data_IF_974607910695
#
_entry.id   IF_974607910695
#
_cell.length_a   1.000
_cell.length_b   1.000
_cell.length_c   1.000
_cell.angle_alpha   90.00
_cell.angle_beta   90.00
_cell.angle_gamma   90.00
#
_symmetry.space_group_name_H-M   'P 1'
#
loop_
_entity.id
_entity.type
_entity.pdbx_description
1 polymer ?
#
# COMPACT_ATOMS: atom_id res chain seq x y z
N UNK A 1 5.23 -69.10 32.20
CA UNK A 1 4.65 -68.04 31.99
C UNK A 1 5.28 -66.68 32.36
N UNK A 2 5.43 -65.68 31.58
CA UNK A 2 5.92 -64.40 31.56
C UNK A 2 5.74 -63.58 30.16
N UNK A 3 4.18 -63.14 29.81
CA UNK A 3 4.47 -61.76 29.19
C UNK A 3 4.28 -60.91 29.65
N UNK A 4 3.90 -59.60 29.59
CA UNK A 4 4.59 -58.98 28.14
C UNK A 4 5.41 -57.72 28.08
N UNK A 5 5.25 -56.98 27.18
CA UNK A 5 4.70 -56.02 26.78
C UNK A 5 5.60 -55.55 25.61
N UNK A 6 4.32 -55.59 24.34
CA UNK A 6 4.24 -55.18 22.75
C UNK A 6 5.00 -53.44 23.09
N UNK A 7 5.47 -53.25 22.41
CA UNK A 7 6.03 -51.27 22.71
C UNK A 7 5.25 -50.82 21.51
N UNK A 8 4.43 -50.24 21.60
CA UNK A 8 3.14 -49.97 20.69
C UNK A 8 4.08 -48.10 21.15
N UNK A 9 4.92 -48.12 19.27
CA UNK A 9 5.86 -46.62 19.27
C UNK A 9 4.32 -45.97 18.36
N UNK A 10 3.36 -45.05 18.73
CA UNK A 10 2.65 -44.43 18.46
C UNK A 10 3.46 -42.74 17.74
N UNK A 11 3.63 -42.92 16.58
CA UNK A 11 4.54 -41.75 16.13
C UNK A 11 3.77 -40.71 15.96
N UNK A 12 2.69 -39.67 16.55
CA UNK A 12 2.14 -39.00 16.62
C UNK A 12 2.81 -37.84 15.61
N UNK A 13 2.25 -37.80 14.24
CA UNK A 13 2.26 -36.88 13.62
C UNK A 13 1.66 -35.19 13.74
N UNK A 14 2.14 -34.31 15.07
CA UNK A 14 1.86 -33.29 14.64
C UNK A 14 2.20 -32.45 13.53
N UNK A 15 1.13 -32.59 12.78
CA UNK A 15 0.65 -31.25 11.80
C UNK A 15 0.77 -30.06 13.09
N UNK A 16 2.21 -29.03 13.28
CA UNK A 16 2.23 -27.74 13.41
C UNK A 16 1.54 -26.87 12.17
N UNK A 17 0.23 -26.74 12.22
CA UNK A 17 -0.54 -25.39 11.04
C UNK A 17 0.22 -24.31 11.75
N UNK A 18 1.50 -24.67 10.80
CA UNK A 18 2.23 -22.98 10.95
C UNK A 18 1.32 -21.85 10.18
N UNK A 19 0.66 -20.98 11.35
CA UNK A 19 -0.13 -20.04 10.65
C UNK A 19 0.19 -19.17 9.40
N UNK A 20 0.05 -19.83 7.94
CA UNK A 20 0.03 -19.89 6.89
C UNK A 20 0.86 -18.34 6.52
N UNK A 21 0.73 -17.26 7.15
CA UNK A 21 0.79 -16.22 7.01
C UNK A 21 0.61 -15.66 8.36
N UNK A 22 2.00 -14.96 9.45
CA UNK A 22 1.91 -14.57 10.79
C UNK A 22 1.21 -12.92 10.06
N UNK A 23 0.63 -12.25 10.80
CA UNK A 23 -0.50 -11.00 10.84
C UNK A 23 0.99 -9.84 10.82
N UNK A 24 0.77 -9.72 9.55
CA UNK A 24 1.50 -8.23 9.21
C UNK A 24 1.45 -6.65 10.03
N UNK A 25 2.17 -6.22 11.06
CA UNK A 25 1.92 -4.97 11.61
C UNK A 25 2.55 -3.46 10.53
N UNK A 26 1.47 -2.87 9.59
CA UNK A 26 2.03 -1.75 9.28
C UNK A 26 1.79 -0.68 9.93
N UNK A 27 2.86 0.32 10.17
CA UNK A 27 3.20 1.22 11.02
C UNK A 27 3.85 2.12 9.64
N UNK A 28 2.83 3.61 9.34
CA UNK A 28 3.66 4.29 8.40
C UNK A 28 5.21 4.64 8.83
N UNK A 29 5.06 5.09 9.79
CA UNK A 29 6.36 5.54 10.93
C UNK A 29 7.93 4.54 10.62
N UNK A 30 7.61 3.29 9.97
CA UNK A 30 8.42 2.34 9.41
C UNK A 30 8.46 1.89 8.06
N UNK A 31 7.75 2.70 7.13
CA UNK A 31 7.66 2.72 5.95
C UNK A 31 8.28 3.86 5.17
N UNK A 32 9.05 3.64 4.05
CA UNK A 32 9.26 4.20 2.89
C UNK A 32 8.05 5.53 2.43
N UNK A 33 7.87 6.38 1.95
CA UNK A 33 7.28 6.90 1.42
C UNK A 33 7.71 7.50 -0.28
N UNK A 34 7.08 6.91 -1.36
CA UNK A 34 7.51 7.22 -2.20
C UNK A 34 5.71 7.91 -2.69
N UNK A 35 5.84 8.89 -3.82
CA UNK A 35 4.63 9.66 -4.18
C UNK A 35 5.14 9.98 -5.53
N UNK A 36 3.96 10.05 -6.64
CA UNK A 36 3.80 9.86 -7.59
C UNK A 36 2.38 10.85 -8.05
N UNK A 37 2.85 11.91 -8.90
CA UNK A 37 1.29 13.11 -9.12
C UNK A 37 1.68 13.61 -10.70
N UNK A 38 2.55 12.78 -11.22
CA UNK A 38 2.38 13.05 -12.46
C UNK A 38 3.34 12.05 -13.00
N UNK A 39 3.28 11.88 -15.07
CA UNK A 39 3.54 11.09 -16.02
C UNK A 39 3.74 11.77 -17.24
N UNK A 40 3.71 11.09 -18.09
CA UNK A 40 4.50 11.77 -19.36
C UNK A 40 3.46 12.59 -20.02
N UNK A 41 2.06 12.57 -19.57
CA UNK A 41 0.98 12.62 -20.22
C UNK A 41 0.66 14.04 -19.22
N UNK A 42 1.21 14.68 -18.15
CA UNK A 42 0.97 15.83 -17.18
C UNK A 42 0.74 15.49 -16.15
N UNK A 43 0.15 15.75 -14.94
CA UNK A 43 -0.54 15.86 -13.68
C UNK A 43 -2.11 14.87 -13.72
N UNK A 44 -2.03 13.99 -12.86
CA UNK A 44 -2.48 12.91 -11.93
C UNK A 44 -2.77 12.50 -11.10
N UNK A 45 -3.79 11.65 -10.75
CA UNK A 45 -4.01 11.31 -9.32
C UNK A 45 -2.80 11.11 -8.43
N UNK A 46 -2.50 11.78 -7.41
CA UNK A 46 -1.69 11.84 -6.59
C UNK A 46 -1.37 10.13 -6.26
N UNK A 47 -0.35 9.52 -6.15
CA UNK A 47 -0.41 7.92 -5.65
C UNK A 47 0.75 8.16 -4.66
N UNK A 48 0.23 7.67 -3.74
CA UNK A 48 1.30 7.41 -2.36
C UNK A 48 1.66 6.06 -1.96
N UNK A 49 2.85 5.77 -2.26
CA UNK A 49 2.82 4.26 -1.47
C UNK A 49 3.89 3.69 -0.76
N UNK A 50 3.39 3.82 0.65
CA UNK A 50 4.37 3.51 1.93
C UNK A 50 4.95 1.74 1.73
N UNK A 51 6.04 1.72 1.44
CA UNK A 51 6.46 0.70 1.50
C UNK A 51 7.08 0.03 2.74
N UNK A 52 6.47 -1.00 3.63
CA UNK A 52 7.37 -1.67 4.66
C UNK A 52 7.55 -2.81 4.45
N UNK A 53 9.27 -2.69 4.55
CA UNK A 53 10.38 -3.33 4.02
C UNK A 53 10.59 -4.55 4.84
N UNK A 54 10.07 -4.43 6.06
CA UNK A 54 10.38 -5.84 6.94
C UNK A 54 9.35 -6.55 7.16
N UNK A 55 7.94 -6.03 6.71
CA UNK A 55 6.81 -6.57 6.62
C UNK A 55 6.46 -7.01 5.08
N UNK A 56 7.18 -6.76 4.38
CA UNK A 56 7.21 -7.16 2.64
C UNK A 56 5.92 -6.61 2.19
N UNK A 57 5.27 -5.45 2.12
CA UNK A 57 3.92 -5.37 2.13
C UNK A 57 4.36 -3.66 1.34
N UNK A 58 3.06 -3.42 0.74
CA UNK A 58 2.72 -1.69 0.57
C UNK A 58 1.45 -1.20 0.75
N UNK A 59 0.89 -0.41 1.27
CA UNK A 59 0.18 0.32 1.13
C UNK A 59 -0.28 1.46 -0.26
N UNK A 60 -0.88 1.36 -0.63
CA UNK A 60 -0.86 2.45 -2.48
C UNK A 60 -2.04 3.64 -1.18
N UNK A 61 -2.35 4.50 -1.22
CA UNK A 61 -3.11 6.03 -1.37
C UNK A 61 -3.26 6.19 -2.70
N UNK A 62 -4.58 6.44 -3.39
CA UNK A 62 -4.91 7.21 -4.32
C UNK A 62 -5.48 8.44 -3.93
N UNK A 63 -4.96 9.75 -3.82
CA UNK A 63 -5.57 11.06 -3.85
C UNK A 63 -6.08 11.29 -5.48
N UNK A 64 -7.74 11.44 -5.94
CA UNK A 64 -8.16 12.04 -6.97
C UNK A 64 -7.81 13.24 -7.31
N UNK A 65 -7.57 13.63 -8.26
CA UNK A 65 -7.40 15.29 -8.82
C UNK A 65 -8.27 16.18 -9.97
N UNK A 66 -9.59 15.84 -10.34
CA UNK A 66 -10.82 15.62 -10.59
C UNK A 66 -11.43 17.06 -10.43
N UNK A 67 -11.77 17.48 -8.94
CA UNK A 67 -12.23 18.48 -8.48
C UNK A 67 -11.31 18.94 -7.21
N UNK A 68 -11.97 19.78 -6.04
CA UNK A 68 -11.49 19.55 -4.67
C UNK A 68 -12.58 19.10 -3.76
N UNK A 69 -13.16 17.98 -4.10
CA UNK A 69 -13.49 16.90 -3.09
C UNK A 69 -12.46 15.98 -2.50
N UNK A 70 -11.39 15.90 -3.32
CA UNK A 70 -9.72 15.02 -3.22
C UNK A 70 -10.46 13.34 -2.41
N UNK A 71 -11.66 12.34 -3.56
CA UNK A 71 -11.75 11.14 -2.86
C UNK A 71 -10.27 10.03 -2.62
N UNK A 72 -9.83 9.83 -1.63
CA UNK A 72 -8.95 9.18 -1.13
C UNK A 72 -9.28 7.11 -0.88
N UNK A 73 -8.60 6.94 -1.60
CA UNK A 73 -8.82 5.07 -1.79
C UNK A 73 -7.45 4.62 -1.23
N UNK A 74 -7.61 3.49 -0.57
CA UNK A 74 -6.35 2.88 -0.22
C UNK A 74 -6.71 1.61 -0.29
N UNK A 75 -5.73 0.87 -0.64
CA UNK A 75 -5.23 -0.55 -0.93
C UNK A 75 -3.93 -1.54 -0.09
N UNK A 76 -4.01 -2.62 0.54
CA UNK A 76 -2.90 -2.99 0.76
C UNK A 76 -2.13 -4.12 0.29
N UNK A 77 -1.49 -4.15 -0.24
CA UNK A 77 -0.54 -5.24 -0.87
C UNK A 77 0.14 -6.17 -0.06
N UNK A 78 0.27 -7.81 0.21
CA UNK A 78 1.16 -7.98 1.51
C UNK A 78 2.35 -9.45 0.32
N UNK A 79 3.34 -9.50 0.35
CA UNK A 79 3.95 -10.41 -0.88
C UNK A 79 4.29 -11.64 0.01
N UNK A 80 5.27 -11.95 -0.71
CA UNK A 80 5.70 -13.40 0.11
C UNK A 80 7.13 -12.93 1.07
N UNK A 81 7.20 -13.75 2.04
CA UNK A 81 8.25 -13.45 2.92
C UNK A 81 9.72 -13.41 2.42
N UNK A 82 10.06 -14.17 1.48
CA UNK A 82 10.78 -14.44 0.64
C UNK A 82 11.38 -13.06 -0.61
N UNK A 83 10.46 -11.76 -0.60
CA UNK A 83 10.64 -11.32 -2.13
C UNK A 83 11.63 -10.15 -0.93
N UNK A 84 12.34 -9.49 -1.82
CA UNK A 84 13.44 -8.71 -1.59
C UNK A 84 12.88 -7.57 -1.44
N UNK A 85 13.47 -6.41 -0.63
CA UNK A 85 13.34 -5.14 -0.89
C UNK A 85 13.81 -4.34 -2.52
N UNK A 86 14.29 -4.71 -3.08
CA UNK A 86 14.58 -4.35 -4.75
C UNK A 86 13.69 -4.35 -5.67
N UNK A 87 12.82 -5.73 -5.36
CA UNK A 87 11.54 -6.54 -5.64
C UNK A 87 10.54 -5.42 -5.64
N UNK A 88 9.92 -5.04 -4.41
CA UNK A 88 9.28 -4.42 -4.35
C UNK A 88 9.50 -2.81 -4.60
N UNK A 89 10.30 -2.06 -4.98
CA UNK A 89 10.54 -1.03 -5.54
C UNK A 89 10.33 -1.34 -7.14
N UNK A 90 10.58 -2.20 -7.61
CA UNK A 90 10.40 -2.89 -9.07
C UNK A 90 8.75 -2.75 -9.24
N UNK A 91 7.85 -3.31 -8.40
CA UNK A 91 6.48 -3.38 -8.36
C UNK A 91 5.90 -2.28 -8.79
N UNK A 92 6.44 -0.96 -7.43
CA UNK A 92 6.22 0.25 -6.86
C UNK A 92 5.98 0.87 -8.27
N UNK A 93 7.13 0.70 -9.31
CA UNK A 93 7.70 1.28 -10.32
C UNK A 93 6.85 1.27 -11.51
N UNK A 94 5.93 -0.27 -11.71
CA UNK A 94 5.26 -0.68 -12.98
C UNK A 94 4.05 -0.12 -12.01
N UNK A 95 3.70 0.10 -10.96
CA UNK A 95 1.96 0.79 -10.83
C UNK A 95 2.12 1.88 -11.61
N UNK A 96 3.54 2.75 -11.80
CA UNK A 96 2.85 4.42 -12.25
C UNK A 96 4.33 4.47 -13.67
N UNK A 97 4.68 3.46 -14.07
CA UNK A 97 5.49 3.36 -15.02
C UNK A 97 4.76 2.45 -16.13
N UNK A 98 5.73 2.47 -17.03
CA UNK A 98 5.24 1.28 -18.53
C UNK A 98 5.55 0.14 -18.13
N UNK A 99 5.41 -0.07 -16.75
CA UNK A 99 5.74 -1.93 -16.46
C UNK A 99 6.83 -2.73 -16.71
N UNK A 100 7.78 -1.79 -16.65
CA UNK A 100 9.41 -2.20 -17.39
C UNK A 100 10.17 -3.35 -16.69
N UNK A 101 9.50 -3.75 -15.38
CA UNK A 101 10.18 -4.91 -14.96
C UNK A 101 9.25 -6.15 -14.89
N UNK A 102 9.67 -6.91 -15.95
CA UNK A 102 8.94 -8.34 -16.15
C UNK A 102 8.70 -8.93 -14.51
N UNK A 103 9.85 -9.16 -13.95
CA UNK A 103 9.98 -9.83 -13.03
C UNK A 103 9.71 -9.11 -11.73
N UNK A 104 8.99 -8.36 -11.93
CA UNK A 104 8.42 -7.88 -10.30
C UNK A 104 7.50 -8.89 -10.11
N UNK A 105 7.40 -8.98 -8.70
CA UNK A 105 6.92 -10.11 -7.30
C UNK A 105 5.21 -9.47 -7.69
N UNK A 106 4.59 -10.89 -7.69
CA UNK A 106 3.19 -10.24 -7.41
C UNK A 106 2.96 -10.88 -6.28
N UNK A 107 2.00 -9.67 -5.90
CA UNK A 107 1.18 -9.69 -4.36
C UNK A 107 0.91 -11.25 -4.26
N UNK A 108 0.88 -11.82 -3.19
CA UNK A 108 0.22 -13.17 -2.29
C UNK A 108 -1.47 -12.47 -2.03
N UNK A 109 -1.74 -11.63 -1.77
CA UNK A 109 -2.66 -11.23 -1.09
C UNK A 109 -2.71 -9.25 -1.66
N UNK A 110 -3.94 -8.75 -1.75
CA UNK A 110 -4.52 -7.58 -2.23
C UNK A 110 -5.69 -7.55 -1.68
N UNK A 111 -5.57 -5.95 -0.88
CA UNK A 111 -7.55 -5.37 -0.29
C UNK A 111 -7.50 -4.58 -0.10
N UNK A 112 -8.66 -4.11 -0.56
CA UNK A 112 -8.95 -2.61 -0.78
C UNK A 112 -9.88 -2.37 0.25
N UNK A 113 -8.95 -0.89 1.12
CA UNK A 113 -9.32 -0.43 2.36
C UNK A 113 -11.24 0.01 2.29
N UNK A 114 -11.74 -0.26 2.94
CA UNK A 114 -13.30 0.29 3.09
C UNK A 114 -13.51 1.27 2.96
N UNK A 115 -14.86 2.33 1.85
CA UNK A 115 -14.93 3.92 2.40
C UNK A 115 -14.58 4.16 3.65
N UNK A 116 -14.24 4.94 3.73
CA UNK A 116 -14.43 6.03 5.26
C UNK A 116 -13.27 5.89 5.72
N UNK A 117 -12.34 4.62 5.33
CA UNK A 117 -10.95 4.08 6.15
C UNK A 117 -10.19 5.48 5.65
N UNK A 118 -9.68 5.39 4.58
CA UNK A 118 -8.87 6.82 3.85
C UNK A 118 -9.80 7.90 3.34
N UNK A 119 -9.50 9.26 3.98
CA UNK A 119 -10.05 10.76 3.64
C UNK A 119 -9.33 12.15 3.59
N UNK A 120 -9.54 12.22 2.78
CA UNK A 120 -9.12 13.85 2.87
C UNK A 120 -9.54 14.78 4.36
N UNK A 121 -8.86 15.18 5.05
CA UNK A 121 -9.63 15.79 6.32
C UNK A 121 -9.49 17.20 5.83
N UNK A 122 -8.52 18.51 5.01
CA UNK A 122 -8.80 19.18 5.11
C UNK A 122 -7.79 19.88 3.52
N UNK A 123 -7.58 20.98 3.27
CA UNK A 123 -7.16 21.38 1.66
C UNK A 123 -6.66 22.74 1.77
N UNK A 124 -5.58 23.35 1.62
CA UNK A 124 -5.12 24.40 1.54
C UNK A 124 -4.48 24.86 -0.39
N UNK A 125 -5.00 25.56 -0.73
CA UNK A 125 -4.48 25.77 -1.99
C UNK A 125 -2.85 26.49 -1.93
N UNK A 126 -1.83 25.94 -2.55
CA UNK A 126 -0.32 26.63 -2.35
C UNK A 126 0.04 27.23 -3.69
N UNK A 127 -0.55 26.97 -4.43
CA UNK A 127 -0.24 27.59 -5.94
C UNK A 127 -1.04 27.13 -7.01
N UNK A 128 -0.53 27.31 -8.67
CA UNK A 128 -0.76 26.63 -9.74
C UNK A 128 0.58 26.96 -10.61
N UNK A 129 0.66 25.12 -11.17
CA UNK A 129 1.71 25.09 -12.18
C UNK A 129 0.96 25.00 -13.85
N UNK A 130 1.85 25.31 -14.38
CA UNK A 130 0.97 24.32 -15.84
C UNK A 130 1.87 23.04 -16.17
N UNK A 131 0.85 22.62 -17.16
CA UNK A 131 0.51 20.94 -17.31
C UNK A 131 2.45 21.62 -18.68
N UNK A 132 3.35 20.63 -18.31
CA UNK A 132 4.45 21.29 -19.53
C UNK A 132 4.49 20.42 -20.66
N UNK A 133 3.47 19.75 -21.01
CA UNK A 133 2.36 18.95 -22.53
C UNK A 133 1.73 19.86 -23.12
N UNK A 134 1.05 20.70 -22.12
CA UNK A 134 -0.53 21.67 -23.29
C UNK A 134 -0.43 22.79 -22.87
N UNK A 135 0.75 23.45 -21.63
CA UNK A 135 -0.10 24.69 -20.92
C UNK A 135 -0.81 24.45 -20.39
N UNK A 136 -1.75 23.48 -20.11
CA UNK A 136 -3.11 23.98 -19.38
C UNK A 136 -2.58 24.39 -17.70
N UNK A 137 -3.80 25.28 -16.99
CA UNK A 137 -3.45 25.73 -15.68
C UNK A 137 -4.24 24.56 -15.04
N UNK A 138 -2.95 24.06 -13.70
CA UNK A 138 -3.52 23.31 -12.35
C UNK A 138 -3.31 24.37 -11.36
N UNK A 139 -4.52 24.02 -10.71
CA UNK A 139 -4.20 24.71 -9.34
C UNK A 139 -3.41 23.47 -8.20
N UNK A 140 -2.70 23.61 -6.95
CA UNK A 140 -1.51 23.20 -6.75
C UNK A 140 -2.28 22.92 -5.09
N UNK A 141 -2.88 21.93 -4.47
CA UNK A 141 -3.04 21.74 -3.44
C UNK A 141 -2.36 21.09 -2.09
N UNK A 142 -1.90 21.31 -1.33
CA UNK A 142 -1.92 20.36 -0.04
C UNK A 142 -3.18 19.75 0.27
N UNK A 143 -3.34 18.66 0.45
CA UNK A 143 -4.15 17.64 1.37
C UNK A 143 -4.02 17.10 2.55
N UNK A 144 -4.26 17.59 3.73
CA UNK A 144 -4.45 16.26 4.64
C UNK A 144 -5.12 15.17 4.75
N UNK A 145 -4.29 14.17 4.92
CA UNK A 145 -5.07 12.47 4.90
C UNK A 145 -5.16 12.68 6.51
N UNK A 146 -6.14 11.69 6.44
CA UNK A 146 -6.56 10.62 7.97
C UNK A 146 -6.67 9.41 7.05
N UNK A 147 -6.22 8.57 7.54
CA UNK A 147 -5.88 6.33 7.75
C UNK A 147 -6.50 6.19 9.07
N UNK A 148 -7.79 5.81 8.94
CA UNK A 148 -8.11 5.04 10.44
C UNK A 148 -7.29 3.79 10.40
N UNK A 149 -7.33 3.31 11.89
CA UNK A 149 -6.67 1.91 12.16
C UNK A 149 -7.73 0.88 11.23
N UNK A 150 -7.02 -0.12 10.52
CA UNK A 150 -8.08 -1.28 9.99
C UNK A 150 -7.54 -2.28 10.28
N UNK A 151 -8.03 -3.63 10.44
CA UNK A 151 -7.09 -4.58 10.73
C UNK A 151 -8.19 -6.13 10.17
N UNK A 152 -6.84 -6.67 9.03
CA UNK A 152 -7.88 -8.23 8.40
C UNK A 152 -7.53 -9.00 9.00
N UNK A 153 -8.21 -9.97 9.88
CA UNK A 153 -7.98 -11.01 10.66
C UNK A 153 -6.78 -11.77 9.99
N UNK A 154 -5.60 -12.16 10.60
CA UNK A 154 -4.44 -13.66 10.62
C UNK A 154 -3.93 -12.76 8.74
N UNK A 155 -3.95 -11.41 9.04
CA UNK A 155 -3.10 -10.83 7.57
C UNK A 155 -2.20 -9.75 8.23
N UNK A 156 -3.16 -8.69 8.47
CA UNK A 156 -2.09 -7.33 8.61
C UNK A 156 -3.18 -6.05 9.53
N UNK A 157 -2.62 -5.70 10.31
CA UNK A 157 -2.95 -4.78 11.15
C UNK A 157 -2.34 -3.29 10.64
N UNK A 158 -2.93 -2.09 10.08
CA UNK A 158 -2.89 -0.75 9.66
C UNK A 158 -3.11 -0.09 10.89
N UNK A 159 -1.86 0.59 11.80
CA UNK A 159 -2.37 1.66 12.29
C UNK A 159 -2.93 2.24 12.02
N UNK A 160 -3.30 3.31 12.14
CA UNK A 160 -4.23 4.91 12.20
C UNK A 160 -2.99 5.96 12.02
N UNK A 161 -2.96 6.87 11.07
CA UNK A 161 -2.22 8.05 10.79
C UNK A 161 -2.94 8.75 9.76
N UNK A 162 -2.28 9.97 10.32
CA UNK A 162 -2.04 11.35 9.23
C UNK A 162 -0.99 11.75 8.44
N UNK A 163 -1.15 12.38 7.15
CA UNK A 163 -0.36 12.68 6.28
C UNK A 163 -0.65 13.60 5.34
N UNK A 164 0.24 14.43 4.40
CA UNK A 164 -0.35 15.17 3.42
C UNK A 164 0.52 14.50 2.39
N UNK A 165 -0.55 15.11 1.04
CA UNK A 165 -0.49 14.60 -0.22
C UNK A 165 -0.35 16.43 -1.24
N UNK A 166 0.52 16.11 -1.56
CA UNK A 166 0.41 17.35 -2.92
C UNK A 166 -0.61 16.94 -3.97
N UNK A 167 -1.49 17.60 -4.26
CA UNK A 167 -2.36 17.75 -5.73
C UNK A 167 -2.62 18.90 -6.74
N UNK A 168 -2.65 18.33 -7.71
CA UNK A 168 -2.92 18.94 -8.86
C UNK A 168 -4.33 19.33 -9.36
N UNK A 169 -5.01 20.07 -9.07
CA UNK A 169 -6.50 20.30 -9.63
C UNK A 169 -6.65 21.00 -11.16
N UNK A 170 -7.01 20.45 -12.11
CA UNK A 170 -7.37 21.64 -13.32
C UNK A 170 -7.80 22.77 -13.16
N UNK A 171 -7.46 24.05 -13.35
CA UNK A 171 -7.93 25.41 -13.09
C UNK A 171 -9.03 25.46 -14.52
N UNK A 172 -10.22 25.70 -14.20
CA UNK A 172 -11.40 26.08 -14.67
C UNK A 172 -10.84 26.87 -15.88
#
# INVERSE_FOLDING_TARGET
MKTPKQLLVLLVFVILATPLYAERNLDVKNADLKDVRHSMLGFRNTLMFYIFKDQKAVLTLTVDNKDETFPVKGKVYLFEEATLDGDLAKWVNNRHSDALFADAPKPIYSYDLPAGVCKASSFKKTGSDKNPRNNEVYHTYQVELTVKTHSVDKKFKLSGFTDTAKVHVKGK
#
